data_IF_196011210941
#
_entry.id   IF_196011210941
#
_cell.length_a   1.000
_cell.length_b   1.000
_cell.length_c   1.000
_cell.angle_alpha   90.00
_cell.angle_beta   90.00
_cell.angle_gamma   90.00
#
_symmetry.space_group_name_H-M   'P 1'
#
loop_
_entity.id
_entity.type
_entity.pdbx_description
1 polymer ?
#
# COMPACT_ATOMS: atom_id res chain seq x y z
N UNK A 1 11.04 -23.69 -16.05
CA UNK A 1 9.93 -23.94 -16.76
C UNK A 1 9.81 -23.84 -18.20
N UNK A 2 9.18 -24.45 -19.11
CA UNK A 2 9.47 -24.63 -20.75
C UNK A 2 8.29 -23.31 -21.02
N UNK A 3 8.43 -22.52 -22.07
CA UNK A 3 7.58 -21.71 -22.79
C UNK A 3 6.89 -23.01 -23.96
N UNK A 4 5.69 -22.62 -24.70
CA UNK A 4 5.24 -22.50 -25.50
C UNK A 4 6.22 -23.13 -27.11
N UNK A 5 7.16 -21.76 -26.83
CA UNK A 5 7.85 -21.77 -27.84
C UNK A 5 9.41 -23.05 -27.62
N UNK A 6 9.47 -23.75 -26.37
CA UNK A 6 10.27 -24.75 -26.38
C UNK A 6 11.67 -23.80 -25.35
N UNK A 7 11.42 -22.73 -24.72
CA UNK A 7 12.44 -21.75 -24.55
C UNK A 7 12.69 -21.76 -22.10
N UNK A 8 13.48 -21.98 -22.10
CA UNK A 8 13.84 -22.20 -21.04
C UNK A 8 13.50 -20.80 -20.29
N UNK A 9 12.32 -20.90 -19.42
CA UNK A 9 12.15 -19.42 -18.35
C UNK A 9 12.12 -19.69 -17.25
N UNK A 10 12.97 -18.89 -16.19
CA UNK A 10 12.99 -18.62 -14.99
C UNK A 10 11.69 -18.05 -14.26
N UNK A 11 11.04 -18.19 -13.43
CA UNK A 11 9.85 -17.46 -12.86
C UNK A 11 10.59 -17.13 -11.31
N UNK A 12 10.49 -16.08 -10.48
CA UNK A 12 10.85 -15.92 -9.77
C UNK A 12 9.72 -15.88 -8.25
N UNK A 13 9.89 -16.52 -7.40
CA UNK A 13 8.35 -16.99 -6.38
C UNK A 13 9.16 -16.01 -5.30
N UNK A 14 8.34 -16.11 -4.46
CA UNK A 14 8.27 -15.84 -2.72
C UNK A 14 7.26 -15.13 -1.92
N UNK A 15 7.25 -15.18 -1.43
CA UNK A 15 6.18 -14.18 0.00
C UNK A 15 5.32 -12.99 -0.50
N UNK A 16 5.27 -12.59 -1.86
CA UNK A 16 5.31 -11.20 -2.40
C UNK A 16 4.04 -10.65 -2.03
N UNK A 17 2.49 -11.46 -1.63
CA UNK A 17 1.62 -10.77 -1.50
C UNK A 17 1.86 -10.50 0.22
N UNK A 18 2.73 -10.66 1.65
CA UNK A 18 2.90 -10.28 2.58
C UNK A 18 3.63 -9.00 2.63
N UNK A 19 4.55 -8.83 1.69
CA UNK A 19 5.84 -7.47 1.70
C UNK A 19 4.72 -6.75 0.92
N UNK A 20 4.42 -7.34 -0.11
CA UNK A 20 3.37 -5.95 -0.56
C UNK A 20 2.21 -5.57 0.35
N UNK A 21 1.45 -5.85 0.65
CA UNK A 21 0.47 -5.24 1.56
C UNK A 21 1.18 -4.17 3.35
N UNK A 22 2.05 -4.84 3.74
CA UNK A 22 2.86 -4.19 4.51
C UNK A 22 3.52 -2.74 3.36
N UNK A 23 4.15 -3.00 2.36
CA UNK A 23 4.28 -2.03 1.65
C UNK A 23 4.04 -0.57 1.40
N UNK A 24 2.46 -1.14 0.64
CA UNK A 24 2.02 -0.13 0.60
C UNK A 24 0.60 0.63 2.30
N UNK A 25 1.17 -0.63 2.64
CA UNK A 25 -0.06 0.15 4.31
C UNK A 25 1.33 1.15 4.56
N UNK A 26 2.39 0.59 4.91
CA UNK A 26 3.50 1.62 5.56
C UNK A 26 3.88 2.62 4.81
N UNK A 27 3.42 2.55 3.88
CA UNK A 27 4.26 3.78 2.70
C UNK A 27 5.67 3.50 2.20
N UNK A 28 6.56 2.13 2.21
CA UNK A 28 7.74 1.95 2.38
C UNK A 28 8.07 1.73 0.54
N UNK A 29 7.36 1.52 -0.32
CA UNK A 29 7.45 1.61 -1.43
C UNK A 29 8.27 0.20 -2.27
N UNK A 30 9.28 -0.58 -0.88
CA UNK A 30 9.96 -1.84 -1.85
C UNK A 30 9.51 -2.84 -1.98
N UNK A 31 9.52 -3.10 -3.41
CA UNK A 31 9.01 -3.93 -4.27
C UNK A 31 9.65 -5.22 -4.07
N UNK A 32 8.93 -6.44 -3.94
CA UNK A 32 9.86 -8.18 -4.03
C UNK A 32 10.58 -8.22 -5.41
N UNK A 33 9.87 -7.52 -6.75
CA UNK A 33 10.78 -7.54 -7.96
C UNK A 33 11.10 -6.40 -8.06
N UNK A 34 12.07 -6.23 -9.15
CA UNK A 34 12.40 -4.96 -9.37
C UNK A 34 11.68 -3.63 -9.95
N UNK A 35 10.74 -4.41 -10.50
CA UNK A 35 9.83 -3.76 -11.35
C UNK A 35 8.56 -3.12 -10.55
N UNK A 36 8.48 -3.40 -9.07
CA UNK A 36 8.06 -3.40 -7.95
C UNK A 36 6.36 -3.31 -8.64
N UNK A 37 4.98 -2.19 -8.15
CA UNK A 37 3.58 -2.43 -8.43
C UNK A 37 3.04 -3.04 -9.91
N UNK A 38 4.44 -2.46 -10.57
CA UNK A 38 3.92 -2.81 -12.17
C UNK A 38 4.26 -4.33 -12.26
N UNK A 39 5.16 -5.31 -11.79
CA UNK A 39 5.30 -6.53 -11.69
C UNK A 39 3.63 -7.15 -11.31
N UNK A 40 3.59 -8.08 -12.15
CA UNK A 40 2.13 -8.50 -12.21
C UNK A 40 1.72 -9.37 -11.12
N UNK A 41 2.94 -10.45 -10.58
CA UNK A 41 2.99 -10.68 -9.46
C UNK A 41 2.88 -10.06 -8.23
N UNK A 42 3.05 -8.84 -8.43
CA UNK A 42 2.69 -7.68 -6.33
C UNK A 42 1.52 -7.06 -6.82
N UNK A 43 0.97 -6.75 -8.34
CA UNK A 43 -0.60 -6.52 -8.30
C UNK A 43 -0.88 -6.58 -9.85
N UNK A 44 -1.94 -7.88 -9.41
CA UNK A 44 -2.41 -8.79 -11.24
C UNK A 44 -3.74 -8.26 -11.33
N UNK A 45 -4.30 -7.59 -10.57
CA UNK A 45 -5.60 -6.78 -11.08
C UNK A 45 -5.67 -5.25 -10.78
N UNK A 46 -6.67 -4.95 -11.59
CA UNK A 46 -7.08 -3.30 -11.17
C UNK A 46 -7.91 -3.63 -10.03
N UNK A 47 -8.36 -4.55 -9.26
CA UNK A 47 -9.25 -4.75 -7.88
C UNK A 47 -7.90 -4.35 -6.73
N UNK A 48 -6.74 -4.96 -6.81
CA UNK A 48 -5.51 -4.88 -6.04
C UNK A 48 -4.81 -3.84 -6.63
N UNK A 49 -4.74 -2.89 -7.43
CA UNK A 49 -4.05 -1.35 -8.03
C UNK A 49 -5.16 -0.66 -6.96
N UNK A 50 -6.37 -0.76 -7.24
CA UNK A 50 -6.86 0.32 -6.55
C UNK A 50 -6.91 -0.26 -4.45
N UNK A 51 -6.47 -0.81 -4.41
CA UNK A 51 -6.62 -0.93 -2.76
C UNK A 51 -5.52 -0.87 -2.59
N UNK A 52 -4.19 -1.28 -3.24
CA UNK A 52 -2.58 -0.72 -3.00
C UNK A 52 -3.01 1.11 -2.55
N UNK A 53 -3.13 1.70 -3.76
CA UNK A 53 -3.37 3.07 -3.38
C UNK A 53 -4.29 3.78 -2.25
N UNK A 54 -5.33 3.25 -2.06
CA UNK A 54 -6.35 3.47 -0.73
C UNK A 54 -5.03 3.04 0.48
N UNK A 55 -4.48 1.67 0.67
CA UNK A 55 -3.35 1.34 1.37
C UNK A 55 -2.48 2.65 1.67
N UNK A 56 -2.38 2.80 1.15
CA UNK A 56 -0.94 4.20 0.94
C UNK A 56 -1.70 5.60 1.53
N UNK A 57 -2.77 5.83 1.46
CA UNK A 57 -3.84 7.17 1.52
C UNK A 57 -4.02 6.57 3.00
N UNK A 58 -4.50 5.70 3.80
CA UNK A 58 -4.92 5.21 4.79
C UNK A 58 -4.16 5.77 6.32
N UNK A 59 -3.10 5.29 6.30
CA UNK A 59 -2.33 5.81 7.43
C UNK A 59 -2.41 7.63 7.45
N UNK A 60 -2.00 8.45 6.34
CA UNK A 60 -1.89 9.45 6.47
C UNK A 60 -2.77 10.46 6.75
N UNK A 61 -3.97 9.73 5.78
CA UNK A 61 -5.42 10.72 6.08
C UNK A 61 -5.88 10.60 7.59
N UNK A 62 -5.34 9.25 7.74
CA UNK A 62 -6.28 8.95 9.56
C UNK A 62 -5.55 10.04 10.49
N UNK A 63 -4.05 10.44 10.13
CA UNK A 63 -3.36 10.85 11.32
C UNK A 63 -3.63 12.62 11.06
N UNK A 64 -3.86 12.91 9.69
CA UNK A 64 -4.59 14.36 9.44
C UNK A 64 -6.01 14.27 10.61
N UNK A 65 -7.08 13.11 10.18
CA UNK A 65 -8.26 13.40 10.77
C UNK A 65 -8.52 13.37 12.47
N UNK A 66 -7.32 12.87 13.02
CA UNK A 66 -6.77 12.30 14.40
C UNK A 66 -6.56 13.35 14.87
N UNK A 67 -5.58 14.12 14.63
CA UNK A 67 -4.73 15.81 14.74
C UNK A 67 -5.96 16.93 14.60
N UNK A 68 -6.42 17.10 13.63
CA UNK A 68 -7.64 17.50 13.63
C UNK A 68 -9.13 17.70 14.93
N UNK A 69 -9.61 16.49 15.41
CA UNK A 69 -10.59 15.94 16.31
C UNK A 69 -9.64 16.17 17.78
N UNK A 70 -7.78 16.61 18.00
CA UNK A 70 -7.69 16.49 18.94
C UNK A 70 -7.67 17.94 19.23
N UNK A 71 -7.28 18.58 17.98
CA UNK A 71 -6.72 20.34 18.19
C UNK A 71 -8.44 20.22 18.71
N UNK A 72 -9.47 19.64 18.11
CA UNK A 72 -11.02 20.49 18.25
C UNK A 72 -11.25 20.26 19.77
N UNK A 73 -11.16 19.00 20.09
CA UNK A 73 -11.32 18.54 21.55
C UNK A 73 -10.86 19.77 22.65
N UNK A 74 -9.18 20.00 22.57
CA UNK A 74 -8.42 20.70 23.34
C UNK A 74 -9.18 22.05 23.38
N UNK A 75 -9.47 22.91 22.10
CA UNK A 75 -10.19 24.22 21.97
C UNK A 75 -11.69 24.20 22.81
N UNK A 76 -12.56 23.22 22.53
CA UNK A 76 -13.50 23.02 23.21
C UNK A 76 -13.60 23.23 24.92
N UNK A 77 -12.27 22.20 25.60
CA UNK A 77 -12.05 22.09 26.80
C UNK A 77 -11.62 23.67 27.40
N UNK A 78 -10.95 24.21 26.32
CA UNK A 78 -10.69 25.59 26.80
C UNK A 78 -11.49 26.81 26.67
N UNK A 79 -12.66 26.74 26.40
CA UNK A 79 -13.84 27.15 26.35
C UNK A 79 -13.27 28.64 24.67
N UNK A 80 -12.76 28.32 23.71
CA UNK A 80 -12.31 29.08 22.09
C UNK A 80 -13.64 27.90 21.26
N UNK A 81 -13.80 26.95 21.61
CA UNK A 81 -14.81 26.68 20.51
C UNK A 81 -16.41 27.33 20.43
N UNK A 82 -16.53 27.31 19.49
CA UNK A 82 -18.24 28.28 19.44
C UNK A 82 -19.35 27.38 19.81
#
# INVERSE_FOLDING_TARGET
MLTLENKFQSIATGPVAALESIKHLGTNGGGFFGTNSSMPFENPTLLTNFLQILSMMLIPSACVVAFGLMVYHRKEIQGFAL
#
